data_IF_192522146073
#
_entry.id   IF_192522146073
#
_cell.length_a   1.000
_cell.length_b   1.000
_cell.length_c   1.000
_cell.angle_alpha   90.00
_cell.angle_beta   90.00
_cell.angle_gamma   90.00
#
_symmetry.space_group_name_H-M   'P 1'
#
loop_
_entity.id
_entity.type
_entity.pdbx_description
1 polymer ?
#
# COMPACT_ATOMS: atom_id res chain seq x y z
N UNK A 1 35.82 -8.55 1.13
CA UNK A 1 35.19 -10.09 0.84
C UNK A 1 33.76 -10.27 0.85
N UNK A 2 32.86 -9.65 0.11
CA UNK A 2 31.93 -9.07 -0.16
C UNK A 2 30.74 -10.02 0.65
N UNK A 3 31.18 -11.53 0.42
CA UNK A 3 30.42 -12.25 1.26
C UNK A 3 30.69 -11.92 2.76
N UNK A 4 31.63 -11.48 3.23
CA UNK A 4 31.61 -11.10 4.44
C UNK A 4 30.91 -10.11 5.04
N UNK A 5 31.03 -9.08 4.44
CA UNK A 5 30.06 -7.84 4.55
C UNK A 5 28.27 -8.46 4.96
N UNK A 6 28.12 -9.30 3.97
CA UNK A 6 27.24 -9.65 4.05
C UNK A 6 26.21 -10.38 5.02
N UNK A 7 27.52 -10.98 5.55
CA UNK A 7 27.06 -11.85 6.70
C UNK A 7 26.90 -11.86 7.95
N UNK A 8 27.45 -10.31 8.32
CA UNK A 8 27.75 -9.64 9.51
C UNK A 8 26.85 -8.68 9.93
N UNK A 9 25.59 -9.01 11.18
CA UNK A 9 24.74 -8.36 11.86
C UNK A 9 25.42 -6.48 12.06
N UNK A 10 24.94 -5.65 11.63
CA UNK A 10 25.20 -3.89 11.95
C UNK A 10 24.89 -4.36 12.98
N UNK A 11 25.73 -3.54 14.57
CA UNK A 11 25.77 -3.16 15.83
C UNK A 11 25.43 -1.74 15.50
N UNK A 12 24.22 -0.96 16.03
CA UNK A 12 23.43 0.60 16.47
C UNK A 12 23.54 0.83 17.36
N UNK A 13 23.90 1.91 17.46
CA UNK A 13 23.24 2.75 19.28
C UNK A 13 22.53 3.48 18.91
N UNK A 14 21.06 3.02 19.88
CA UNK A 14 20.03 4.38 19.98
C UNK A 14 20.44 5.74 20.86
N UNK A 15 20.91 6.81 19.59
CA UNK A 15 21.21 7.62 20.15
C UNK A 15 20.22 8.93 19.61
N UNK A 16 18.48 9.23 20.46
CA UNK A 16 18.01 10.04 19.93
C UNK A 16 18.53 11.38 20.16
N UNK A 17 18.25 12.11 18.78
CA UNK A 17 18.28 13.12 18.80
C UNK A 17 17.20 14.05 20.36
N UNK A 18 17.87 14.34 21.68
CA UNK A 18 16.48 15.10 22.62
C UNK A 18 16.15 16.15 21.97
N UNK A 19 16.48 17.00 21.27
CA UNK A 19 15.73 18.15 20.58
C UNK A 19 14.52 17.68 19.81
N UNK A 20 14.88 16.39 19.12
CA UNK A 20 13.83 16.07 18.57
C UNK A 20 12.48 15.38 19.59
N UNK A 21 13.05 14.80 20.56
CA UNK A 21 12.31 14.01 21.07
C UNK A 21 11.56 15.48 22.11
N UNK A 22 12.55 16.12 22.78
CA UNK A 22 11.52 17.07 23.88
C UNK A 22 10.83 17.97 22.80
N UNK A 23 11.08 18.50 21.83
CA UNK A 23 9.97 18.87 20.64
C UNK A 23 8.87 18.88 20.67
N UNK A 24 8.45 17.32 21.44
CA UNK A 24 7.79 16.88 21.23
C UNK A 24 6.74 16.30 20.32
N UNK A 25 7.70 16.29 18.88
CA UNK A 25 7.53 16.30 17.44
C UNK A 25 6.70 17.35 17.10
N UNK A 26 6.95 18.37 18.00
CA UNK A 26 6.11 19.23 17.48
C UNK A 26 5.89 19.58 15.83
N UNK A 27 4.87 19.33 15.34
CA UNK A 27 4.79 19.11 13.40
C UNK A 27 5.20 20.34 13.26
N UNK A 28 6.25 19.97 11.59
CA UNK A 28 6.65 21.33 11.42
C UNK A 28 4.82 21.91 11.21
N UNK A 29 5.18 23.73 11.42
CA UNK A 29 4.11 24.15 11.11
C UNK A 29 3.29 23.97 9.33
N UNK A 30 1.76 23.20 10.08
CA UNK A 30 1.11 22.37 9.40
C UNK A 30 0.53 23.97 8.23
N UNK A 31 1.12 24.71 8.27
CA UNK A 31 0.44 26.03 7.45
C UNK A 31 -1.15 25.86 6.85
N UNK A 32 -2.20 25.31 7.42
CA UNK A 32 -3.01 25.50 7.22
C UNK A 32 -3.31 23.84 6.42
N UNK A 33 -2.51 22.65 7.02
CA UNK A 33 -2.76 21.76 6.57
C UNK A 33 -3.45 20.29 7.41
N UNK A 34 -3.45 21.30 8.63
CA UNK A 34 -4.76 20.51 9.29
C UNK A 34 -5.82 20.98 9.71
N UNK A 35 -6.46 19.73 9.69
CA UNK A 35 -8.11 19.76 9.49
C UNK A 35 -8.59 19.89 8.08
N UNK A 36 -7.77 19.38 6.77
CA UNK A 36 -7.95 19.59 5.70
C UNK A 36 -9.24 17.68 5.37
N UNK A 37 -9.74 17.97 4.47
CA UNK A 37 -10.87 17.10 4.15
C UNK A 37 -10.42 16.76 2.83
N UNK A 38 -10.61 15.36 2.46
CA UNK A 38 -10.65 15.24 1.01
C UNK A 38 -11.91 14.15 0.59
N UNK A 39 -12.58 14.09 -0.67
CA UNK A 39 -13.28 13.30 -1.13
C UNK A 39 -12.90 12.19 -1.46
N UNK A 40 -13.58 11.19 -0.55
CA UNK A 40 -12.38 9.73 -0.34
C UNK A 40 -13.70 8.68 0.34
N UNK A 41 -13.65 7.21 -0.24
CA UNK A 41 -14.46 6.26 0.27
C UNK A 41 -14.39 5.65 1.11
N UNK A 42 -15.22 5.70 2.20
CA UNK A 42 -15.35 4.92 3.48
C UNK A 42 -15.61 3.76 3.51
N UNK A 43 -14.77 2.67 3.24
CA UNK A 43 -15.03 1.24 3.09
C UNK A 43 -16.17 0.46 4.81
N UNK A 44 -16.83 -0.92 4.86
CA UNK A 44 -17.44 -0.63 5.96
C UNK A 44 -16.25 -1.36 7.26
N UNK A 45 -15.04 -1.54 6.63
CA UNK A 45 -14.14 -2.25 8.12
C UNK A 45 -13.45 -0.67 7.84
N UNK A 46 -13.27 0.60 8.03
CA UNK A 46 -13.08 1.83 8.21
C UNK A 46 -12.36 2.03 7.73
N UNK A 47 -11.62 1.66 6.98
CA UNK A 47 -10.51 1.95 6.00
C UNK A 47 -10.86 2.84 4.64
N UNK A 48 -9.68 3.42 4.44
CA UNK A 48 -10.12 5.12 3.62
C UNK A 48 -10.06 4.54 1.97
N UNK A 49 -10.18 4.32 0.92
CA UNK A 49 -10.04 4.36 -0.42
C UNK A 49 -10.05 5.60 -1.21
N UNK A 50 -9.11 6.00 -1.82
CA UNK A 50 -8.70 7.47 -2.74
C UNK A 50 -9.73 7.15 -3.73
N UNK A 51 -10.12 5.46 -4.45
CA UNK A 51 -10.39 4.98 -5.83
C UNK A 51 -11.02 4.14 -5.27
N UNK A 52 -12.15 4.16 -6.45
CA UNK A 52 -13.46 3.12 -6.50
C UNK A 52 -13.60 2.05 -7.84
N UNK A 53 -12.31 1.16 -7.32
CA UNK A 53 -11.89 0.15 -8.70
C UNK A 53 -12.20 -1.12 -8.19
N UNK A 54 -12.44 -2.02 -9.71
CA UNK A 54 -12.56 -3.20 -9.65
C UNK A 54 -11.35 -3.85 -9.82
N UNK A 55 -11.09 -4.75 -8.91
CA UNK A 55 -9.44 -5.55 -9.05
C UNK A 55 -9.59 -7.08 -9.40
N UNK A 56 -8.86 -7.05 -10.66
CA UNK A 56 -8.61 -8.47 -10.41
C UNK A 56 -7.59 -9.23 -10.29
N UNK A 57 -7.62 -10.26 -9.44
CA UNK A 57 -6.52 -10.33 -8.80
C UNK A 57 -5.85 -12.00 -8.97
N UNK A 58 -4.89 -12.73 -9.83
CA UNK A 58 -4.46 -14.00 -10.28
C UNK A 58 -3.97 -14.68 -9.04
N UNK A 59 -4.33 -15.74 -9.43
CA UNK A 59 -3.47 -16.43 -7.90
C UNK A 59 -2.33 -16.87 -7.68
N UNK A 60 -2.50 -17.51 -9.66
CA UNK A 60 -1.18 -17.78 -10.12
C UNK A 60 -0.74 -17.01 -11.68
N UNK A 61 0.46 -16.56 -12.15
CA UNK A 61 0.87 -16.02 -13.35
C UNK A 61 -0.29 -16.68 -14.18
N UNK A 62 0.02 -18.02 -14.88
CA UNK A 62 -0.73 -18.67 -15.64
C UNK A 62 -1.99 -18.00 -16.16
N UNK A 63 -2.82 -17.67 -15.01
CA UNK A 63 -4.32 -17.02 -15.68
C UNK A 63 -3.95 -15.30 -15.86
N UNK A 64 -2.85 -15.03 -15.83
CA UNK A 64 -2.69 -13.79 -16.61
C UNK A 64 -3.23 -12.68 -17.59
N UNK A 65 -3.08 -13.98 -18.56
CA UNK A 65 -3.62 -13.15 -20.32
C UNK A 65 -5.20 -13.48 -20.07
N UNK A 66 -5.48 -14.34 -19.21
CA UNK A 66 -7.10 -14.36 -18.84
C UNK A 66 -7.97 -13.46 -18.24
N UNK A 67 -6.95 -12.55 -17.27
CA UNK A 67 -7.25 -11.45 -16.17
C UNK A 67 -6.49 -9.92 -17.19
N UNK A 68 -6.18 -10.23 -17.56
CA UNK A 68 -5.92 -8.71 -18.09
C UNK A 68 -7.12 -8.68 -19.84
N UNK A 69 -7.44 -9.63 -20.50
CA UNK A 69 -8.55 -9.77 -21.33
C UNK A 69 -9.91 -9.48 -20.78
N UNK A 70 -10.11 -9.96 -19.61
CA UNK A 70 -11.45 -9.67 -18.58
C UNK A 70 -11.12 -8.01 -18.72
N UNK A 71 -10.06 -7.91 -17.79
CA UNK A 71 -10.15 -6.04 -17.56
C UNK A 71 -10.33 -5.36 -18.70
N UNK A 72 -9.44 -5.47 -20.13
CA UNK A 72 -9.76 -5.01 -21.02
C UNK A 72 -11.17 -4.81 -21.70
N UNK A 73 -12.35 -6.08 -21.77
CA UNK A 73 -12.95 -6.45 -22.85
C UNK A 73 -14.66 -5.83 -21.84
N UNK A 74 -14.49 -5.64 -20.21
CA UNK A 74 -15.42 -5.23 -19.64
C UNK A 74 -15.49 -4.16 -19.53
N UNK A 75 -16.47 -3.33 -19.93
CA UNK A 75 -17.19 -2.32 -19.94
C UNK A 75 -17.58 -1.48 -18.61
N UNK A 76 -16.86 -0.44 -18.41
CA UNK A 76 -16.86 -0.06 -16.72
C UNK A 76 -17.88 0.48 -16.57
N UNK A 77 -19.12 0.74 -15.45
CA UNK A 77 -20.11 1.34 -15.51
C UNK A 77 -19.97 2.40 -14.78
N UNK A 78 -20.87 3.70 -14.18
CA UNK A 78 -20.54 5.01 -14.06
C UNK A 78 -20.40 4.36 -12.81
N UNK A 79 -19.82 5.61 -11.68
CA UNK A 79 -19.07 5.41 -10.64
C UNK A 79 -18.40 4.47 -10.14
N UNK A 80 -17.75 3.82 -11.11
CA UNK A 80 -16.74 2.48 -11.04
C UNK A 80 -14.79 3.45 -11.43
N UNK A 81 -14.02 3.84 -11.01
CA UNK A 81 -12.74 4.16 -11.56
C UNK A 81 -12.13 3.85 -12.47
N UNK A 82 -12.45 2.06 -12.89
CA UNK A 82 -12.10 1.05 -13.63
C UNK A 82 -11.56 0.21 -13.03
N UNK A 83 -11.29 -0.89 -14.31
CA UNK A 83 -11.12 -2.38 -13.81
C UNK A 83 -9.72 -2.71 -14.01
N UNK A 84 -8.83 -3.52 -13.32
CA UNK A 84 -7.46 -3.25 -13.26
C UNK A 84 -6.93 -4.93 -13.23
N UNK A 85 -6.12 -5.17 -13.52
CA UNK A 85 -5.68 -6.80 -13.71
C UNK A 85 -4.46 -6.30 -13.24
N UNK A 86 -4.15 -7.16 -11.72
CA UNK A 86 -3.16 -7.06 -11.08
C UNK A 86 -2.07 -7.97 -11.39
N UNK A 87 -1.31 -8.84 -12.90
CA UNK A 87 -0.50 -9.44 -13.07
C UNK A 87 0.58 -9.57 -12.22
N UNK A 88 1.45 -11.10 -11.97
CA UNK A 88 2.47 -11.47 -11.39
C UNK A 88 2.99 -12.78 -12.10
N UNK A 89 4.89 -12.57 -11.81
CA UNK A 89 5.64 -13.74 -13.01
C UNK A 89 5.30 -14.81 -12.36
N UNK A 90 4.62 -15.31 -10.59
CA UNK A 90 4.69 -16.14 -9.71
C UNK A 90 3.83 -17.22 -10.63
N UNK A 91 4.05 -18.55 -10.01
CA UNK A 91 3.64 -19.77 -10.66
C UNK A 91 3.08 -21.10 -9.52
N UNK A 92 3.21 -22.20 -10.13
CA UNK A 92 3.12 -23.23 -9.12
C UNK A 92 4.22 -23.62 -8.40
N UNK A 93 5.17 -23.40 -9.19
CA UNK A 93 7.04 -23.64 -8.89
C UNK A 93 7.17 -23.28 -7.70
N UNK A 94 6.50 -22.31 -7.06
CA UNK A 94 7.05 -21.72 -5.72
C UNK A 94 7.22 -22.09 -4.52
N UNK A 95 7.86 -22.48 -3.64
CA UNK A 95 8.09 -23.17 -2.03
C UNK A 95 8.59 -22.34 -1.14
N UNK A 96 7.77 -23.01 0.00
CA UNK A 96 8.25 -22.58 1.37
C UNK A 96 7.78 -20.74 1.58
N UNK A 97 8.51 -20.22 2.11
CA UNK A 97 8.68 -18.44 2.11
C UNK A 97 7.81 -17.88 0.97
N UNK A 98 8.95 -18.17 -0.25
CA UNK A 98 8.38 -17.87 -1.45
C UNK A 98 6.97 -17.51 -1.92
N UNK A 99 6.51 -18.76 -1.54
CA UNK A 99 5.13 -19.15 -1.47
C UNK A 99 3.94 -18.09 -0.79
N UNK A 100 4.66 -18.50 0.81
CA UNK A 100 3.67 -17.47 1.51
C UNK A 100 3.34 -16.44 1.76
N UNK A 101 5.39 -15.59 1.33
CA UNK A 101 4.97 -14.46 0.86
C UNK A 101 4.60 -13.84 -0.27
N UNK A 102 4.14 -14.71 -1.10
CA UNK A 102 3.43 -14.16 -2.84
C UNK A 102 1.82 -14.46 -2.37
N UNK A 103 1.04 -15.92 -1.55
CA UNK A 103 -0.15 -15.07 -1.07
C UNK A 103 -0.50 -14.40 -0.05
N UNK A 104 0.49 -14.36 0.90
CA UNK A 104 0.46 -12.65 2.04
C UNK A 104 -0.06 -11.68 1.15
N UNK A 105 0.90 -11.29 -0.10
CA UNK A 105 0.84 -10.39 -0.85
C UNK A 105 -0.22 -9.87 -1.67
N UNK A 106 -0.83 -10.83 -2.12
CA UNK A 106 -2.28 -11.05 -3.05
C UNK A 106 -3.13 -10.76 -2.00
N UNK A 107 -3.50 -11.32 -0.67
CA UNK A 107 -4.23 -11.66 0.23
C UNK A 107 -4.32 -9.93 0.05
N UNK A 108 -2.75 -8.92 0.84
CA UNK A 108 -3.78 -7.82 1.14
C UNK A 108 -3.79 -7.17 -0.33
N UNK A 109 -3.66 -7.00 -1.39
CA UNK A 109 -3.83 -6.37 -2.47
C UNK A 109 -5.93 -6.46 -2.44
N UNK A 110 -6.11 -7.87 -2.08
CA UNK A 110 -7.72 -7.95 -2.29
C UNK A 110 -8.17 -7.34 -1.04
N UNK A 111 -7.69 -6.93 0.11
CA UNK A 111 -8.41 -5.87 0.88
C UNK A 111 -7.84 -4.95 0.99
N UNK A 112 -7.64 -3.98 -0.32
CA UNK A 112 -7.08 -2.80 -0.24
C UNK A 112 -7.94 -1.68 0.00
N UNK A 113 -7.93 -0.41 0.57
CA UNK A 113 -9.38 -0.16 0.02
C UNK A 113 -9.61 0.52 -1.02
N UNK A 114 -8.51 0.77 -1.99
CA UNK A 114 -9.01 1.33 -3.09
C UNK A 114 -9.45 0.53 -4.19
N UNK A 115 -9.41 -1.03 -3.53
CA UNK A 115 -10.41 -1.62 -4.58
C UNK A 115 -11.93 -1.83 -3.67
N UNK A 116 -13.12 -1.41 -4.41
CA UNK A 116 -14.40 -1.72 -4.05
C UNK A 116 -14.85 -3.00 -4.38
N UNK A 117 -14.31 -3.50 -5.05
CA UNK A 117 -14.70 -5.15 -5.41
C UNK A 117 -13.69 -5.80 -5.91
N UNK A 118 -13.68 -6.96 -5.67
CA UNK A 118 -12.54 -7.69 -6.54
C UNK A 118 -12.50 -9.25 -6.78
N UNK A 119 -12.33 -9.85 -7.99
CA UNK A 119 -12.10 -10.87 -9.08
C UNK A 119 -11.17 -11.51 -8.91
N UNK A 120 -11.06 -12.49 -7.51
CA UNK A 120 -10.04 -13.35 -7.41
C UNK A 120 -10.15 -14.39 -8.52
N UNK A 121 -8.85 -14.67 -9.33
CA UNK A 121 -8.88 -15.68 -10.44
C UNK A 121 -7.85 -16.62 -10.21
N UNK A 122 -8.64 -17.52 -10.16
CA UNK A 122 -7.47 -19.04 -10.21
C UNK A 122 -7.44 -19.77 -11.41
N UNK A 123 -6.67 -20.84 -11.29
CA UNK A 123 -6.26 -21.54 -12.64
C UNK A 123 -7.07 -22.98 -11.96
N UNK A 124 -6.64 -23.83 -11.31
CA UNK A 124 -7.37 -24.64 -10.14
C UNK A 124 -6.59 -25.66 -9.97
N UNK A 125 -5.03 -25.83 -10.54
CA UNK A 125 -4.17 -26.86 -9.85
C UNK A 125 -3.09 -26.03 -9.58
N UNK A 126 -2.85 -25.12 -9.41
CA UNK A 126 -1.85 -24.41 -8.55
C UNK A 126 -1.81 -24.34 -6.55
N UNK A 127 -0.67 -24.27 -6.44
CA UNK A 127 -0.75 -24.50 -4.90
C UNK A 127 -1.54 -23.54 -4.18
N UNK A 128 -1.40 -22.40 -4.48
CA UNK A 128 -2.53 -21.36 -3.91
C UNK A 128 -3.85 -21.59 -4.25
N UNK A 129 -4.53 -22.58 -3.73
CA UNK A 129 -5.85 -22.97 -4.55
C UNK A 129 -6.83 -21.70 -4.23
N UNK A 130 -7.97 -21.70 -4.84
CA UNK A 130 -8.87 -20.71 -4.24
C UNK A 130 -8.95 -20.71 -3.41
N UNK A 131 -9.47 -22.17 -2.61
CA UNK A 131 -10.26 -22.01 -1.38
C UNK A 131 -9.48 -21.87 -0.19
N UNK A 132 -8.06 -21.75 -0.35
CA UNK A 132 -6.87 -21.86 0.91
C UNK A 132 -6.44 -20.69 1.03
N UNK A 133 -6.17 -19.75 -0.33
CA UNK A 133 -6.60 -18.29 -0.46
C UNK A 133 -7.87 -17.57 -0.21
N UNK A 134 -8.99 -18.03 -0.06
CA UNK A 134 -10.07 -16.90 0.64
C UNK A 134 -9.86 -17.43 2.11
N UNK A 135 -9.54 -18.59 2.81
CA UNK A 135 -9.66 -18.49 3.94
C UNK A 135 -8.47 -17.60 4.27
N UNK A 136 -7.41 -17.04 3.51
CA UNK A 136 -6.19 -16.54 3.98
C UNK A 136 -6.58 -14.51 4.16
N UNK A 137 -7.09 -14.80 2.53
CA UNK A 137 -7.93 -13.21 3.02
C UNK A 137 -8.61 -12.82 3.86
N UNK A 138 -9.52 -13.74 4.45
CA UNK A 138 -10.59 -13.77 5.38
C UNK A 138 -9.85 -13.72 6.46
N UNK A 139 -8.68 -14.37 6.99
CA UNK A 139 -7.69 -14.19 8.09
C UNK A 139 -7.00 -12.84 8.23
N UNK A 140 -6.82 -11.99 7.08
CA UNK A 140 -6.42 -10.45 7.11
C UNK A 140 -6.99 -9.70 6.72
N UNK A 141 -8.20 -10.07 7.22
CA UNK A 141 -9.33 -8.71 7.18
C UNK A 141 -9.16 -8.13 8.60
N UNK A 142 -9.45 -6.72 8.66
CA UNK A 142 -9.14 -5.64 9.55
C UNK A 142 -10.10 -6.26 10.90
N UNK A 143 -11.21 -7.02 10.54
CA UNK A 143 -12.03 -6.98 11.56
C UNK A 143 -11.83 -8.54 11.90
N UNK A 144 -10.96 -9.36 12.02
CA UNK A 144 -10.60 -10.32 13.02
C UNK A 144 -11.52 -11.57 13.05
N UNK A 145 -12.48 -11.59 12.43
CA UNK A 145 -13.60 -12.61 12.04
C UNK A 145 -13.62 -12.45 10.29
N UNK A 146 -14.01 -13.48 10.27
CA UNK A 146 -14.04 -13.88 8.32
C UNK A 146 -15.82 -13.76 8.19
N UNK A 147 -15.94 -12.83 8.60
CA UNK A 147 -17.39 -11.90 8.82
C UNK A 147 -17.51 -11.63 7.47
N UNK A 148 -17.82 -12.29 6.57
CA UNK A 148 -18.51 -12.32 5.67
C UNK A 148 -19.68 -11.43 5.25
N UNK A 149 -20.44 -10.62 6.10
CA UNK A 149 -21.59 -9.69 6.45
C UNK A 149 -21.37 -8.51 5.93
N UNK A 150 -20.33 -8.27 5.84
CA UNK A 150 -19.93 -6.68 5.54
C UNK A 150 -19.09 -6.59 3.80
N UNK A 151 -18.71 -7.71 3.68
CA UNK A 151 -17.84 -8.43 2.92
C UNK A 151 -19.02 -9.06 1.17
N UNK A 152 -20.12 -9.33 1.71
CA UNK A 152 -20.98 -10.47 1.32
C UNK A 152 -21.06 -9.58 -0.37
N UNK A 153 -20.45 -10.36 -1.66
CA UNK A 153 -20.88 -9.52 -2.97
C UNK A 153 -19.75 -8.99 -3.13
N UNK A 154 -18.51 -8.19 -2.05
CA UNK A 154 -17.64 -7.68 -2.60
C UNK A 154 -16.13 -8.14 -3.28
N UNK A 155 -16.40 -9.65 -3.17
CA UNK A 155 -15.17 -10.52 -3.73
C UNK A 155 -16.16 -11.82 -4.32
N UNK A 156 -15.15 -12.03 -5.34
CA UNK A 156 -15.99 -13.22 -6.17
C UNK A 156 -14.56 -14.47 -6.51
N UNK A 157 -14.92 -15.30 -6.27
CA UNK A 157 -13.56 -16.61 -6.32
C UNK A 157 -14.33 -17.04 -7.77
N UNK A 158 -12.81 -17.32 -8.54
CA UNK A 158 -13.50 -18.16 -10.29
C UNK A 158 -12.37 -18.63 -10.28
N UNK A 159 -12.40 -20.07 -11.01
CA UNK A 159 -11.40 -20.99 -11.10
C UNK A 159 -11.91 -21.12 -12.51
N UNK A 160 -10.83 -20.97 -13.47
CA UNK A 160 -10.63 -20.95 -14.66
C UNK A 160 -10.75 -22.21 -15.41
N UNK A 161 -10.63 -23.46 -14.53
CA UNK A 161 -10.75 -24.98 -15.18
C UNK A 161 -11.93 -25.27 -14.96
N UNK A 162 -12.66 -24.78 -13.77
CA UNK A 162 -14.02 -25.30 -13.46
C UNK A 162 -15.39 -24.36 -14.43
N UNK A 163 -14.63 -23.15 -15.58
CA UNK A 163 -15.82 -22.40 -16.49
C UNK A 163 -15.71 -23.22 -17.30
N UNK A 164 -17.24 -23.61 -17.93
CA UNK A 164 -17.17 -23.98 -19.30
C UNK A 164 -17.02 -22.92 -20.39
N UNK A 165 -16.74 -21.37 -20.10
CA UNK A 165 -16.75 -20.25 -20.72
C UNK A 165 -16.20 -19.13 -19.81
N UNK A 166 -14.84 -19.50 -19.48
CA UNK A 166 -13.91 -18.56 -18.35
C UNK A 166 -14.53 -16.86 -18.85
N UNK A 167 -14.47 -16.43 -20.06
CA UNK A 167 -14.69 -15.30 -20.24
C UNK A 167 -16.33 -14.82 -20.00
N UNK A 168 -16.83 -15.27 -20.22
CA UNK A 168 -18.23 -15.70 -20.48
C UNK A 168 -18.80 -15.41 -18.47
N UNK A 169 -17.98 -16.25 -17.95
CA UNK A 169 -18.00 -16.28 -16.71
C UNK A 169 -17.35 -14.99 -16.00
N UNK A 170 -16.27 -14.83 -16.09
CA UNK A 170 -15.39 -13.95 -16.05
C UNK A 170 -16.36 -12.25 -16.01
N UNK A 171 -16.82 -12.10 -16.74
CA UNK A 171 -17.12 -11.04 -17.63
C UNK A 171 -18.48 -10.83 -16.90
N UNK A 172 -19.45 -11.83 -16.35
CA UNK A 172 -20.25 -12.02 -15.02
C UNK A 172 -20.37 -11.53 -13.94
N UNK A 173 -19.17 -12.18 -13.66
CA UNK A 173 -18.72 -11.71 -12.38
C UNK A 173 -18.06 -10.46 -11.98
N UNK A 174 -17.42 -9.70 -13.10
CA UNK A 174 -17.26 -7.98 -13.16
C UNK A 174 -18.69 -7.53 -13.12
N UNK A 175 -19.59 -7.79 -13.78
CA UNK A 175 -21.02 -7.15 -13.70
C UNK A 175 -21.39 -7.13 -12.76
N UNK A 176 -21.65 -8.29 -11.71
CA UNK A 176 -22.11 -8.33 -10.33
C UNK A 176 -21.29 -7.36 -8.89
N UNK A 177 -19.47 -7.47 -9.70
CA UNK A 177 -19.22 -6.63 -8.42
C UNK A 177 -18.81 -5.25 -8.94
N UNK A 178 -19.42 -4.63 -10.19
CA UNK A 178 -19.60 -3.35 -10.53
C UNK A 178 -20.99 -2.53 -9.65
N UNK A 179 -22.21 -3.84 -9.97
CA UNK A 179 -23.48 -3.40 -9.55
C UNK A 179 -22.95 -3.45 -8.07
N UNK A 180 -22.20 -4.20 -6.98
CA UNK A 180 -22.01 -3.97 -5.57
C UNK A 180 -21.18 -2.47 -5.21
N UNK A 181 -20.17 -2.35 -6.03
CA UNK A 181 -19.33 -1.36 -5.92
C UNK A 181 -19.70 0.33 -6.61
N UNK A 182 -20.67 0.13 -7.42
CA UNK A 182 -21.82 1.67 -7.98
C UNK A 182 -22.37 1.98 -6.98
N UNK A 183 -22.74 1.53 -5.53
CA UNK A 183 -23.25 2.70 -5.18
C UNK A 183 -22.60 3.02 -3.76
N UNK A 184 -20.87 2.59 -3.68
CA UNK A 184 -20.37 3.57 -2.80
C UNK A 184 -20.12 5.18 -3.25
N UNK A 185 -20.40 6.04 -2.27
CA UNK A 185 -20.38 7.35 -2.58
C UNK A 185 -18.74 8.11 -1.64
N UNK A 186 -18.28 9.08 -2.30
CA UNK A 186 -17.38 10.02 -1.45
C UNK A 186 -18.28 11.00 -0.67
N UNK A 187 -17.71 10.82 0.55
CA UNK A 187 -17.61 12.14 1.92
C UNK A 187 -16.22 12.45 1.94
N UNK A 188 -16.61 13.07 3.16
CA UNK A 188 -15.54 14.19 3.44
C UNK A 188 -14.78 13.16 4.57
N UNK A 189 -13.53 13.19 4.49
CA UNK A 189 -12.76 12.67 5.33
C UNK A 189 -11.44 13.22 5.55
N UNK A 190 -11.34 12.76 6.79
CA UNK A 190 -9.78 13.83 7.34
C UNK A 190 -8.24 13.33 6.56
N UNK A 191 -7.84 14.03 5.98
CA UNK A 191 -6.17 13.57 5.39
C UNK A 191 -5.37 12.85 6.60
N UNK A 192 -6.23 12.99 8.11
CA UNK A 192 -5.42 12.20 9.11
C UNK A 192 -5.07 10.98 8.80
N UNK A 193 -6.11 10.46 8.18
CA UNK A 193 -6.75 8.67 7.77
C UNK A 193 -6.20 8.37 6.73
N UNK A 194 -5.37 9.37 5.91
CA UNK A 194 -4.73 8.60 5.34
C UNK A 194 -3.36 7.34 5.10
N UNK A 195 -3.49 6.90 4.16
CA UNK A 195 -2.32 5.68 4.87
C UNK A 195 -1.60 6.22 3.01
N UNK A 196 0.36 6.59 3.09
CA UNK A 196 0.35 7.14 1.73
C UNK A 196 2.31 6.42 1.96
N UNK A 197 1.94 5.25 0.31
CA UNK A 197 3.61 5.31 0.39
C UNK A 197 4.20 5.74 -0.73
N UNK A 198 5.34 5.77 -0.28
CA UNK A 198 6.48 6.21 -1.13
C UNK A 198 7.39 5.50 -1.65
N UNK A 199 7.57 5.62 -3.09
CA UNK A 199 8.48 5.44 -3.65
C UNK A 199 9.31 6.18 -4.75
N UNK A 200 10.84 5.20 -4.33
CA UNK A 200 11.77 5.76 -5.82
C UNK A 200 11.14 5.35 -6.95
N UNK A 201 11.28 6.46 -8.15
CA UNK A 201 11.01 6.37 -9.08
C UNK A 201 11.89 6.20 -10.02
N UNK A 202 13.19 6.91 -10.54
CA UNK A 202 14.16 7.18 -11.32
C UNK A 202 15.38 6.88 -11.52
N UNK A 203 15.40 6.71 -9.97
CA UNK A 203 17.33 6.55 -9.81
C UNK A 203 18.29 7.41 -10.54
N UNK A 204 17.90 8.49 -10.75
CA UNK A 204 19.01 9.92 -10.96
C UNK A 204 19.48 10.43 -10.37
N UNK A 205 20.99 11.35 -10.75
CA UNK A 205 21.80 12.07 -9.34
C UNK A 205 21.54 12.99 -9.58
N UNK A 206 20.31 13.30 -9.77
CA UNK A 206 19.62 14.97 -8.93
C UNK A 206 18.60 14.35 -8.22
N UNK A 207 17.96 13.45 -8.48
CA UNK A 207 16.72 12.95 -7.32
C UNK A 207 16.64 13.14 -5.73
N UNK A 208 18.23 13.07 -5.62
CA UNK A 208 17.80 13.03 -4.07
C UNK A 208 18.02 14.81 -3.44
N UNK A 209 18.50 15.43 -4.40
CA UNK A 209 18.40 16.87 -4.50
C UNK A 209 17.34 17.96 -4.56
N UNK A 210 16.27 16.73 -5.68
CA UNK A 210 15.21 17.20 -5.75
C UNK A 210 14.13 17.09 -5.67
N UNK A 211 13.46 15.36 -6.48
CA UNK A 211 12.39 14.95 -5.85
C UNK A 211 12.19 14.43 -4.68
N UNK A 212 13.55 13.63 -4.22
CA UNK A 212 13.41 13.00 -2.58
C UNK A 212 13.15 13.96 -1.84
N UNK A 213 13.73 15.42 -1.93
CA UNK A 213 13.51 16.26 -1.20
C UNK A 213 12.18 16.49 -0.77
N UNK A 214 11.86 16.27 -1.54
CA UNK A 214 10.32 17.38 -1.91
C UNK A 214 9.24 16.38 -1.76
N UNK A 215 9.76 14.89 -1.57
CA UNK A 215 8.86 13.93 -1.44
C UNK A 215 9.32 13.91 0.21
N UNK A 216 9.99 13.87 0.94
CA UNK A 216 10.29 13.82 2.55
C UNK A 216 9.68 15.27 3.09
N UNK A 217 9.65 16.59 2.77
CA UNK A 217 8.65 17.21 3.02
C UNK A 217 7.23 16.80 2.87
N UNK A 218 6.90 16.44 1.90
CA UNK A 218 5.40 15.77 1.77
C UNK A 218 5.25 14.91 2.73
N UNK A 219 6.10 13.99 2.83
CA UNK A 219 5.88 13.41 4.24
C UNK A 219 5.72 13.94 5.49
N UNK A 220 6.74 15.02 5.90
CA UNK A 220 6.19 15.49 6.95
C UNK A 220 4.89 16.02 7.32
N UNK A 221 4.82 16.96 6.01
CA UNK A 221 3.66 17.23 6.24
C UNK A 221 2.26 16.59 6.48
N UNK A 222 2.17 15.62 5.88
CA UNK A 222 0.81 13.95 6.16
C UNK A 222 1.26 13.75 7.49
N UNK A 223 2.21 13.57 8.06
CA UNK A 223 2.91 12.76 9.33
C UNK A 223 2.47 13.69 10.39
N UNK A 224 2.43 15.15 10.44
CA UNK A 224 1.93 15.99 10.88
C UNK A 224 0.76 16.29 10.97
N UNK A 225 -0.30 15.73 10.11
CA UNK A 225 -1.22 16.24 10.15
C UNK A 225 -1.99 15.01 10.60
N UNK A 226 -1.15 13.57 11.12
CA UNK A 226 -1.82 12.75 11.84
C UNK A 226 -1.88 11.31 10.35
N UNK A 227 -2.01 11.54 9.27
CA UNK A 227 -1.42 10.17 8.42
C UNK A 227 -0.48 9.56 8.67
N UNK A 228 -0.48 8.08 8.09
CA UNK A 228 0.79 7.59 7.88
C UNK A 228 1.01 7.54 6.66
N UNK A 229 2.54 7.53 7.15
CA UNK A 229 3.17 7.39 5.39
C UNK A 229 4.18 5.81 5.74
N UNK A 230 4.54 5.48 4.72
CA UNK A 230 5.54 3.80 4.36
C UNK A 230 6.32 4.60 3.34
N UNK A 231 7.52 4.26 3.80
CA UNK A 231 8.76 4.48 3.08
C UNK A 231 9.13 3.11 2.46
N UNK A 232 9.14 2.48 1.78
CA UNK A 232 9.39 1.66 0.45
C UNK A 232 10.81 0.90 0.24
N UNK A 233 11.35 0.38 -0.26
CA UNK A 233 12.95 0.04 -0.45
C UNK A 233 14.13 0.67 0.39
N UNK A 234 13.93 -0.42 1.37
CA UNK A 234 14.62 -0.47 2.92
C UNK A 234 16.28 -0.70 2.57
N UNK A 235 16.45 -1.48 1.12
CA UNK A 235 18.05 -1.38 0.98
C UNK A 235 18.46 -0.15 0.81
N UNK A 236 17.71 1.02 0.49
CA UNK A 236 18.34 2.45 0.09
C UNK A 236 18.63 3.38 1.23
N UNK A 237 18.39 2.82 2.69
CA UNK A 237 18.23 3.41 3.49
C UNK A 237 19.60 2.94 4.15
N UNK A 238 20.24 2.61 3.03
CA UNK A 238 22.49 1.52 3.89
C UNK A 238 23.16 2.40 4.00
N UNK A 239 23.60 2.56 4.57
CA UNK A 239 24.51 4.64 4.84
C UNK A 239 24.31 4.93 5.72
N UNK A 240 22.52 5.18 5.62
CA UNK A 240 21.91 6.20 6.45
C UNK A 240 21.25 6.13 7.32
N UNK A 241 20.92 4.71 7.59
CA UNK A 241 20.31 3.68 8.98
C UNK A 241 20.42 4.50 10.45
N UNK A 242 21.29 5.04 10.80
CA UNK A 242 22.20 5.43 11.99
C UNK A 242 20.94 7.12 12.25
N UNK A 243 20.62 7.48 11.32
CA UNK A 243 20.14 8.55 10.87
C UNK A 243 18.29 8.62 10.88
N UNK A 244 17.93 7.53 10.44
CA UNK A 244 16.75 7.21 10.55
C UNK A 244 16.24 6.72 11.97
N UNK A 245 17.14 5.79 12.52
CA UNK A 245 17.02 4.99 13.55
C UNK A 245 17.35 5.67 14.88
N UNK A 246 17.73 7.20 14.80
CA UNK A 246 17.75 7.91 16.13
C UNK A 246 16.76 8.90 16.05
N UNK A 247 15.66 8.98 14.77
CA UNK A 247 14.29 9.62 14.98
C UNK A 247 13.26 8.60 15.26
N UNK A 248 13.28 7.19 16.07
CA UNK A 248 12.36 6.49 16.52
C UNK A 248 12.02 7.38 17.74
N UNK A 249 10.81 6.82 18.08
CA UNK A 249 10.36 7.75 19.17
C UNK A 249 10.36 6.79 20.33
N UNK A 250 10.93 5.71 20.46
CA UNK A 250 11.73 5.03 21.39
C UNK A 250 12.56 4.01 21.43
N UNK A 251 13.11 3.19 22.39
CA UNK A 251 13.84 2.39 21.99
C UNK A 251 13.23 0.73 21.57
N UNK A 252 11.84 0.93 21.61
CA UNK A 252 11.44 -0.79 21.04
C UNK A 252 11.10 -0.26 19.62
N UNK A 253 10.75 0.89 18.88
CA UNK A 253 10.91 1.14 17.57
C UNK A 253 12.41 0.89 17.35
N UNK A 254 13.23 1.40 17.61
CA UNK A 254 14.69 1.54 17.27
C UNK A 254 14.65 -0.19 17.16
N UNK A 255 14.64 -0.96 18.10
CA UNK A 255 14.81 -2.40 17.90
C UNK A 255 14.56 -3.03 16.80
N UNK A 256 13.06 -2.73 16.66
CA UNK A 256 12.14 -3.27 15.68
C UNK A 256 12.85 -3.11 14.11
N UNK A 257 13.59 -1.54 14.19
CA UNK A 257 14.33 -1.15 12.81
C UNK A 257 15.88 -1.83 12.72
N UNK A 258 16.35 -1.85 13.81
CA UNK A 258 17.80 -2.90 13.63
C UNK A 258 16.99 -4.10 13.42
N UNK A 259 16.30 -4.81 13.88
CA UNK A 259 15.86 -6.38 12.94
C UNK A 259 15.71 -6.19 12.38
N UNK A 260 14.90 -5.33 11.39
CA UNK A 260 14.89 -5.38 9.98
C UNK A 260 16.05 -4.80 9.08
N UNK A 261 16.42 -4.01 9.47
CA UNK A 261 17.73 -3.89 8.80
C UNK A 261 18.88 -5.65 8.52
N UNK A 262 18.91 -5.72 10.03
CA UNK A 262 19.77 -7.05 9.80
C UNK A 262 18.89 -8.19 9.00
N UNK A 263 17.92 -8.38 8.90
CA UNK A 263 16.77 -9.08 8.11
C UNK A 263 17.40 -9.16 7.20
N UNK A 264 17.21 -7.92 6.36
CA UNK A 264 17.72 -8.09 4.73
C UNK A 264 19.16 -7.98 4.93
N UNK A 265 20.13 -7.57 5.56
CA UNK A 265 21.37 -7.78 5.13
C UNK A 265 21.64 -8.90 5.18
N UNK A 266 20.92 -9.94 6.25
CA UNK A 266 21.57 -12.07 6.27
C UNK A 266 20.51 -12.59 5.35
N UNK A 267 19.63 -11.74 4.45
CA UNK A 267 19.07 -12.13 3.48
C UNK A 267 17.61 -13.40 4.63
N UNK A 268 16.78 -12.80 5.37
CA UNK A 268 16.25 -13.65 6.10
C UNK A 268 15.23 -12.78 5.61
N UNK A 269 14.04 -13.80 5.28
CA UNK A 269 12.89 -13.44 4.94
C UNK A 269 11.88 -12.52 5.35
N UNK A 270 11.37 -11.62 5.02
CA UNK A 270 10.63 -10.27 4.85
C UNK A 270 9.62 -10.21 5.79
N UNK A 271 9.13 -10.88 6.49
CA UNK A 271 7.82 -11.12 7.00
C UNK A 271 7.96 -10.33 7.97
N UNK A 272 8.16 -9.39 7.87
CA UNK A 272 8.56 -8.36 8.80
C UNK A 272 8.14 -6.72 8.25
N UNK A 273 8.42 -7.08 6.63
CA UNK A 273 8.84 -5.36 6.63
C UNK A 273 6.74 -4.49 6.74
N UNK A 274 6.02 -5.40 6.84
CA UNK A 274 4.55 -4.63 7.04
C UNK A 274 4.06 -3.69 8.16
N UNK A 275 5.22 -4.90 9.24
CA UNK A 275 4.98 -4.24 10.64
C UNK A 275 5.78 -3.38 11.26
N UNK A 276 6.64 -2.64 10.73
CA UNK A 276 7.83 -2.25 11.06
C UNK A 276 7.44 -0.59 10.87
N UNK A 277 7.25 -0.82 9.56
CA UNK A 277 6.72 0.69 8.23
C UNK A 277 5.85 1.72 9.19
N UNK A 278 5.20 1.79 10.25
CA UNK A 278 4.60 2.43 11.06
C UNK A 278 5.55 3.67 11.72
N UNK A 279 6.14 4.35 11.13
CA UNK A 279 7.24 5.11 10.89
C UNK A 279 6.04 6.67 10.88
N UNK A 280 6.17 7.61 12.20
CA UNK A 280 5.75 8.66 11.95
C UNK A 280 7.16 9.30 11.57
N UNK A 281 7.52 9.77 10.05
CA UNK A 281 8.68 10.14 10.07
C UNK A 281 8.83 11.88 10.39
N UNK A 282 9.32 12.09 10.85
CA UNK A 282 9.22 13.29 11.70
C UNK A 282 10.35 14.09 10.96
N UNK A 283 10.61 15.65 11.09
CA UNK A 283 11.20 16.48 10.28
C UNK A 283 12.32 16.89 10.35
N UNK A 284 13.25 16.34 9.73
CA UNK A 284 14.71 16.39 9.89
C UNK A 284 15.18 18.48 9.08
N UNK A 285 14.35 18.55 8.58
CA UNK A 285 14.55 20.06 7.97
C UNK A 285 13.31 21.01 7.58
N UNK A 286 13.28 21.50 8.89
CA UNK A 286 12.20 23.04 9.26
C UNK A 286 13.17 23.77 8.44
N UNK A 287 14.26 23.84 8.14
CA UNK A 287 14.73 24.67 7.17
C UNK A 287 14.77 25.13 6.04
N UNK A 288 14.00 24.41 5.24
CA UNK A 288 14.01 24.16 3.73
C UNK A 288 12.45 24.39 3.63
N UNK A 289 11.41 23.87 4.00
CA UNK A 289 10.01 24.42 3.85
C UNK A 289 9.68 25.75 3.33
N UNK A 290 10.39 26.62 3.86
CA UNK A 290 10.01 28.10 3.13
C UNK A 290 10.02 28.19 1.57
N UNK A 291 11.11 27.58 1.05
CA UNK A 291 11.25 27.38 -0.42
C UNK A 291 10.53 26.54 -1.25
N UNK A 292 9.43 25.68 -1.00
CA UNK A 292 9.08 24.75 -1.70
C UNK A 292 7.16 24.73 -1.53
N UNK A 293 6.99 25.82 -0.70
CA UNK A 293 5.48 25.83 -0.37
C UNK A 293 4.52 25.64 -1.93
N UNK A 294 4.98 26.61 -2.69
CA UNK A 294 4.26 27.03 -3.83
C UNK A 294 4.19 24.92 -4.72
N UNK A 295 5.08 24.12 -4.47
CA UNK A 295 5.09 22.91 -4.94
C UNK A 295 4.02 22.26 -4.18
N UNK A 296 3.99 22.22 -2.82
CA UNK A 296 3.36 21.60 -1.97
C UNK A 296 1.62 22.25 -2.19
N UNK A 297 1.52 23.21 -2.39
CA UNK A 297 0.33 23.82 -2.79
C UNK A 297 -0.24 23.09 -3.98
N UNK A 298 0.39 23.28 -4.99
CA UNK A 298 0.45 22.57 -6.09
C UNK A 298 -0.18 21.28 -6.42
N UNK A 299 0.33 20.50 -5.40
CA UNK A 299 0.40 18.98 -5.12
C UNK A 299 -1.30 18.93 -4.47
N UNK A 300 -0.93 19.63 -3.41
CA UNK A 300 -2.08 19.33 -2.64
C UNK A 300 -3.54 19.49 -3.74
N UNK A 301 -3.78 20.82 -4.59
CA UNK A 301 -4.66 21.25 -5.54
C UNK A 301 -4.76 20.07 -6.27
N UNK A 302 -3.86 19.73 -6.94
CA UNK A 302 -3.84 18.59 -7.56
C UNK A 302 -4.31 17.37 -6.92
N UNK A 303 -3.76 16.81 -6.26
CA UNK A 303 -4.82 15.85 -5.20
C UNK A 303 -6.31 15.87 -5.00
N UNK A 304 -6.84 17.29 -4.46
CA UNK A 304 -7.66 17.63 -4.22
C UNK A 304 -8.93 17.54 -5.06
N UNK A 305 -8.25 18.69 -6.44
CA UNK A 305 -9.12 18.32 -8.19
C UNK A 305 -9.27 17.14 -8.22
N UNK A 306 -7.85 16.18 -8.35
CA UNK A 306 -8.35 14.88 -8.93
C UNK A 306 -9.37 14.01 -7.72
N UNK A 307 -9.68 13.93 -6.83
CA UNK A 307 -10.86 13.54 -5.96
C UNK A 307 -12.18 14.16 -5.83
N UNK A 308 -12.10 15.31 -6.64
CA UNK A 308 -13.36 16.37 -6.92
C UNK A 308 -13.81 16.24 -8.07
N UNK A 309 -13.28 16.17 -9.15
CA UNK A 309 -13.55 16.35 -10.80
C UNK A 309 -14.26 14.82 -11.48
N UNK A 310 -14.06 14.11 -10.64
CA UNK A 310 -15.18 12.78 -10.84
C UNK A 310 -16.40 12.69 -10.50
N UNK A 311 -16.78 13.65 -9.19
CA UNK A 311 -18.17 13.67 -9.15
C UNK A 311 -19.40 14.64 -9.82
N UNK A 312 -18.78 15.44 -11.00
CA UNK A 312 -19.11 16.12 -11.59
C UNK A 312 -19.23 15.39 -12.98
N UNK A 313 -19.63 14.04 -13.14
CA UNK A 313 -19.76 13.45 -14.39
C UNK A 313 -20.97 12.91 -14.07
#
# INVERSE_FOLDING_TARGET
NMKTLLSETAEYSYTPDEKVIASGYKAVETNGFENKTIKAYRRPNGKIGIRNEIWIVPTVGCVNKLAERLANTAKVKDGIDGIHAWIHPYGCSQMGGDHEQTRTVLADLVNHPNAAAVLVLGLGCENNTVEKFAELVASRSPEGEGSDITQKGRIIYLTSQNSTDEIADGLAALDKLQDFACNNKREDVSISELVIGMKCGGSDGLSGITANALVGQICDRFTSSGSKVMLTEVPEMFGAEQMLMNRCINKSIFDKTVDLINKLIVGTSIDTVSEVLEYQVKPIIAQYVKQHEVLYNAFYSALSNFTSERDVK
#
